data_IF_172320806959
#
_entry.id   IF_172320806959
#
_cell.length_a   1.000
_cell.length_b   1.000
_cell.length_c   1.000
_cell.angle_alpha   90.00
_cell.angle_beta   90.00
_cell.angle_gamma   90.00
#
_symmetry.space_group_name_H-M   'P 1'
#
loop_
_entity.id
_entity.type
_entity.pdbx_description
1 polymer ?
#
# COMPACT_ATOMS: atom_id res chain seq x y z
N UNK A 1 -54.90 -40.72 -7.85
CA UNK A 1 -53.83 -39.93 -6.84
C UNK A 1 -54.66 -38.31 -7.08
N UNK A 2 -55.33 -37.43 -6.43
CA UNK A 2 -55.52 -36.03 -6.80
C UNK A 2 -54.86 -35.12 -7.50
N UNK A 3 -55.05 -34.62 -8.43
CA UNK A 3 -53.83 -33.60 -8.89
C UNK A 3 -54.33 -32.57 -7.91
N UNK A 4 -53.45 -31.76 -6.93
CA UNK A 4 -53.56 -30.44 -6.17
C UNK A 4 -53.05 -29.40 -7.49
N UNK A 5 -54.43 -28.86 -7.64
CA UNK A 5 -54.23 -27.77 -9.15
C UNK A 5 -53.87 -26.72 -7.92
N UNK A 6 -52.31 -26.27 -8.29
CA UNK A 6 -51.67 -24.47 -7.97
C UNK A 6 -52.93 -23.68 -8.39
N UNK A 7 -53.01 -22.62 -6.99
CA UNK A 7 -53.63 -21.56 -7.63
C UNK A 7 -52.80 -20.92 -8.34
N UNK A 8 -53.89 -20.04 -9.45
CA UNK A 8 -53.27 -19.47 -11.03
C UNK A 8 -52.10 -18.09 -10.58
N UNK A 9 -52.55 -17.38 -8.99
CA UNK A 9 -51.86 -16.21 -8.46
C UNK A 9 -50.44 -17.00 -8.46
N UNK A 10 -50.18 -18.48 -8.17
CA UNK A 10 -48.58 -18.74 -7.62
C UNK A 10 -47.73 -18.43 -8.82
N UNK A 11 -48.26 -18.71 -10.18
CA UNK A 11 -47.53 -18.38 -11.16
C UNK A 11 -46.57 -16.96 -11.27
N UNK A 12 -47.39 -15.74 -11.24
CA UNK A 12 -47.14 -14.43 -11.02
C UNK A 12 -46.29 -14.44 -9.75
N UNK A 13 -46.12 -14.92 -8.25
CA UNK A 13 -45.48 -14.62 -7.22
C UNK A 13 -43.88 -15.61 -7.57
N UNK A 14 -44.05 -16.67 -8.38
CA UNK A 14 -43.01 -17.62 -8.68
C UNK A 14 -42.06 -16.67 -9.34
N UNK A 15 -42.64 -15.68 -10.61
CA UNK A 15 -42.08 -15.01 -11.95
C UNK A 15 -41.60 -13.96 -10.59
N UNK A 16 -41.95 -13.19 -10.17
CA UNK A 16 -41.72 -12.03 -9.14
C UNK A 16 -40.14 -12.53 -8.34
N UNK A 17 -40.47 -13.79 -7.64
CA UNK A 17 -39.29 -14.16 -7.27
C UNK A 17 -37.80 -14.79 -7.72
N UNK A 18 -38.32 -15.05 -8.84
CA UNK A 18 -37.27 -15.55 -9.89
C UNK A 18 -36.60 -14.36 -10.48
N UNK A 19 -37.38 -12.88 -10.70
CA UNK A 19 -37.12 -11.61 -11.27
C UNK A 19 -35.98 -10.92 -9.85
N UNK A 20 -36.36 -11.11 -8.50
CA UNK A 20 -35.97 -10.70 -7.42
C UNK A 20 -34.36 -11.35 -6.64
N UNK A 21 -34.21 -12.92 -7.39
CA UNK A 21 -33.23 -13.59 -7.05
C UNK A 21 -32.48 -13.53 -8.87
N UNK A 22 -33.17 -13.40 -9.75
CA UNK A 22 -32.03 -12.57 -10.89
C UNK A 22 -31.38 -11.87 -10.65
N UNK A 23 -32.16 -10.49 -9.85
CA UNK A 23 -31.53 -9.18 -9.35
C UNK A 23 -30.29 -9.07 -8.27
N UNK A 24 -30.43 -10.10 -7.37
CA UNK A 24 -29.39 -10.61 -5.97
C UNK A 24 -28.23 -11.25 -7.39
N UNK A 25 -28.36 -11.79 -7.84
CA UNK A 25 -27.27 -12.75 -8.73
C UNK A 25 -26.67 -11.40 -9.58
N UNK A 26 -27.46 -10.91 -9.84
CA UNK A 26 -26.60 -9.64 -10.84
C UNK A 26 -25.57 -8.85 -9.96
N UNK A 27 -26.01 -8.46 -8.39
CA UNK A 27 -25.89 -7.58 -7.77
C UNK A 27 -24.36 -8.46 -7.19
N UNK A 28 -25.02 -9.65 -6.50
CA UNK A 28 -23.61 -10.44 -6.14
C UNK A 28 -22.16 -10.51 -7.29
N UNK A 29 -22.83 -10.86 -8.81
CA UNK A 29 -21.56 -11.05 -9.72
C UNK A 29 -20.89 -9.80 -9.81
N UNK A 30 -21.64 -8.27 -9.51
CA UNK A 30 -20.94 -7.30 -9.49
C UNK A 30 -20.06 -6.86 -7.85
N UNK A 31 -20.49 -6.93 -6.54
CA UNK A 31 -20.34 -6.95 -5.33
C UNK A 31 -18.46 -7.13 -5.44
N UNK A 32 -17.68 -8.34 -6.28
CA UNK A 32 -16.63 -8.76 -6.12
C UNK A 32 -15.37 -7.78 -6.23
N UNK A 33 -15.59 -6.70 -6.48
CA UNK A 33 -13.97 -6.25 -7.39
C UNK A 33 -13.92 -4.62 -7.16
N UNK A 34 -14.44 -3.75 -6.14
CA UNK A 34 -14.28 -3.01 -5.91
C UNK A 34 -12.81 -2.10 -6.16
N UNK A 35 -11.67 -3.09 -5.75
CA UNK A 35 -10.70 -2.92 -5.18
C UNK A 35 -9.73 -2.68 -6.92
N UNK A 36 -10.21 -4.00 -7.33
CA UNK A 36 -9.29 -4.17 -9.23
C UNK A 36 -10.12 -3.27 -9.52
N UNK A 37 -11.34 -2.27 -10.11
CA UNK A 37 -11.76 -1.19 -10.40
C UNK A 37 -10.54 0.27 -10.46
N UNK A 38 -10.07 0.00 -8.63
CA UNK A 38 -9.29 1.07 -8.07
C UNK A 38 -8.04 0.59 -8.58
N UNK A 39 -7.45 -0.56 -8.40
CA UNK A 39 -6.04 -0.54 -8.93
C UNK A 39 -6.24 -0.71 -10.37
N UNK A 40 -7.09 -0.58 -11.47
CA UNK A 40 -6.96 -0.44 -12.82
C UNK A 40 -6.94 0.93 -13.11
N UNK A 41 -7.93 1.73 -12.31
CA UNK A 41 -7.91 2.96 -12.51
C UNK A 41 -6.82 4.02 -11.96
N UNK A 42 -5.83 2.94 -11.12
CA UNK A 42 -4.63 3.48 -10.42
C UNK A 42 -3.77 3.33 -11.58
N UNK A 43 -3.85 2.45 -12.23
CA UNK A 43 -2.87 1.71 -12.96
C UNK A 43 -2.87 2.85 -14.97
N UNK A 44 -4.09 2.77 -14.96
CA UNK A 44 -5.07 3.74 -15.93
C UNK A 44 -4.66 5.42 -16.05
N UNK A 45 -4.28 5.93 -14.71
CA UNK A 45 -4.54 7.16 -14.41
C UNK A 45 -3.58 7.65 -12.53
N UNK A 46 -3.02 6.65 -12.42
CA UNK A 46 -1.73 6.75 -11.57
C UNK A 46 -0.20 6.30 -11.30
N UNK A 47 -0.37 5.90 -13.07
CA UNK A 47 1.36 4.51 -12.93
C UNK A 47 2.20 5.71 -14.00
N UNK A 48 2.56 6.72 -13.90
CA UNK A 48 3.41 7.05 -14.22
C UNK A 48 4.78 7.21 -13.26
N UNK A 49 4.35 6.22 -12.58
CA UNK A 49 5.63 5.34 -11.41
C UNK A 49 5.85 3.79 -11.84
N UNK A 50 6.07 3.94 -13.54
CA UNK A 50 6.82 2.78 -13.67
C UNK A 50 7.52 1.57 -12.96
N UNK A 51 6.87 0.88 -12.56
CA UNK A 51 7.64 -0.75 -11.73
C UNK A 51 8.76 -1.06 -12.81
N UNK A 52 9.00 -1.15 -13.55
CA UNK A 52 10.08 -1.50 -15.38
C UNK A 52 10.71 -0.83 -15.45
N UNK A 53 11.99 0.29 -14.28
CA UNK A 53 12.97 0.51 -15.01
C UNK A 53 14.38 0.36 -13.93
N UNK A 54 14.59 -1.17 -13.88
CA UNK A 54 15.70 -1.90 -13.29
C UNK A 54 16.24 -1.49 -12.12
N UNK A 55 14.80 -1.07 -11.35
CA UNK A 55 14.93 -0.78 -9.86
C UNK A 55 15.46 -1.84 -8.84
N UNK A 56 16.51 -0.97 -7.88
CA UNK A 56 17.19 -1.81 -7.03
C UNK A 56 16.57 -1.12 -6.23
N UNK A 57 15.47 -1.82 -5.62
CA UNK A 57 14.67 -1.87 -4.29
C UNK A 57 15.75 -2.85 -3.40
N UNK A 58 15.83 -2.07 -2.37
CA UNK A 58 16.50 -2.44 -1.42
C UNK A 58 15.50 -2.18 -0.06
N UNK A 59 14.83 -3.76 0.14
CA UNK A 59 13.99 -3.95 0.79
C UNK A 59 14.52 -4.15 2.35
N UNK A 60 14.39 -2.93 3.30
CA UNK A 60 15.17 -2.87 4.69
C UNK A 60 14.21 -3.11 5.72
N UNK A 61 13.94 -4.15 6.39
CA UNK A 61 13.37 -4.38 7.70
C UNK A 61 13.63 -3.09 9.12
N UNK A 62 12.50 -2.63 8.87
CA UNK A 62 12.44 -1.08 10.18
C UNK A 62 13.23 -1.45 11.39
N UNK A 63 13.30 -3.16 11.75
CA UNK A 63 14.09 -3.38 12.99
C UNK A 63 15.25 -3.42 13.05
N UNK A 64 16.21 -2.89 11.58
CA UNK A 64 17.81 -3.10 11.64
C UNK A 64 18.05 -1.78 11.31
N UNK A 65 17.11 -0.32 11.12
CA UNK A 65 17.50 0.69 10.64
C UNK A 65 17.00 1.41 12.10
N UNK A 66 16.04 1.04 12.86
CA UNK A 66 15.51 1.84 14.18
C UNK A 66 16.25 1.21 15.36
N UNK A 67 16.28 1.96 16.22
CA UNK A 67 16.15 2.04 17.95
C UNK A 67 14.85 0.93 18.04
N UNK A 68 14.44 0.20 18.85
CA UNK A 68 13.32 -0.60 18.99
C UNK A 68 11.71 -0.08 19.62
N UNK A 69 11.35 -0.12 18.91
CA UNK A 69 10.19 0.88 18.89
C UNK A 69 10.02 2.09 18.84
N UNK A 70 11.04 3.07 18.37
CA UNK A 70 11.71 4.47 17.57
C UNK A 70 11.57 4.36 16.24
N UNK A 71 11.42 5.90 16.03
CA UNK A 71 11.96 6.28 15.09
C UNK A 71 13.28 6.96 15.11
N UNK A 72 13.63 6.70 15.57
CA UNK A 72 15.20 6.97 15.85
C UNK A 72 16.32 5.91 14.82
N UNK A 73 16.98 6.43 14.02
CA UNK A 73 17.61 6.02 13.06
C UNK A 73 19.16 5.33 14.05
N UNK A 74 19.99 4.42 13.46
CA UNK A 74 20.67 3.69 14.00
C UNK A 74 21.95 4.45 13.04
N UNK A 75 23.03 5.16 14.24
CA UNK A 75 24.10 6.00 13.43
C UNK A 75 24.63 4.95 12.22
N UNK A 76 24.67 3.97 11.62
CA UNK A 76 24.98 3.01 10.56
C UNK A 76 24.37 2.99 9.26
N UNK A 77 22.89 3.22 10.19
CA UNK A 77 21.47 3.36 9.11
C UNK A 77 21.36 5.11 8.46
N UNK A 78 21.58 5.95 9.24
CA UNK A 78 21.80 7.30 8.65
C UNK A 78 23.09 7.30 7.96
N UNK A 79 23.42 7.09 8.37
CA UNK A 79 25.12 7.05 7.16
C UNK A 79 24.72 5.96 5.43
N UNK A 80 24.35 4.84 6.05
CA UNK A 80 23.70 4.71 4.59
C UNK A 80 23.01 5.02 3.93
N UNK A 81 21.63 5.75 4.82
CA UNK A 81 20.70 6.64 3.90
C UNK A 81 21.41 7.63 3.52
N UNK A 82 21.97 8.28 3.66
CA UNK A 82 22.74 9.92 3.43
C UNK A 82 24.05 9.85 1.95
N UNK A 83 24.12 8.20 2.12
CA UNK A 83 25.14 7.82 0.96
C UNK A 83 23.95 7.19 -0.27
N UNK A 84 23.01 6.63 -0.28
CA UNK A 84 22.22 6.47 -1.02
C UNK A 84 21.41 7.65 -1.52
N UNK A 85 20.84 8.78 -0.49
CA UNK A 85 20.80 10.11 -0.92
C UNK A 85 21.61 11.17 -1.75
N UNK A 86 23.07 10.86 -1.64
CA UNK A 86 24.70 11.83 -2.64
C UNK A 86 24.30 10.59 -3.35
N UNK A 87 24.23 9.68 -3.83
CA UNK A 87 24.48 9.13 -4.55
C UNK A 87 22.91 9.44 -6.10
N UNK A 88 21.53 9.46 -5.73
CA UNK A 88 20.37 9.99 -6.23
C UNK A 88 20.63 11.13 -6.55
N UNK A 89 21.49 12.38 -5.71
CA UNK A 89 21.63 13.51 -6.32
C UNK A 89 22.61 13.43 -7.34
N UNK A 90 24.09 12.53 -7.51
CA UNK A 90 24.61 12.87 -8.55
C UNK A 90 23.85 12.34 -9.56
N UNK A 91 22.82 11.37 -9.74
CA UNK A 91 22.49 10.88 -10.82
C UNK A 91 20.89 11.59 -11.12
N UNK A 92 21.11 12.68 -10.61
CA UNK A 92 19.48 13.20 -10.54
C UNK A 92 18.09 12.75 -10.44
N UNK A 93 18.83 11.76 -10.09
CA UNK A 93 16.91 10.68 -9.74
C UNK A 93 16.72 11.19 -8.46
N UNK A 94 15.00 10.44 -8.23
CA UNK A 94 14.04 11.08 -7.39
C UNK A 94 14.21 9.91 -6.37
N UNK A 95 13.87 9.88 -5.38
CA UNK A 95 13.52 8.63 -4.32
C UNK A 95 11.85 8.67 -3.83
N UNK A 96 11.60 7.56 -3.91
CA UNK A 96 10.27 7.25 -3.15
C UNK A 96 10.87 6.20 -2.26
N UNK A 97 10.02 6.61 -1.34
CA UNK A 97 10.05 5.91 0.15
C UNK A 97 8.91 4.96 0.45
N UNK A 98 8.51 3.92 0.62
CA UNK A 98 7.55 2.80 0.98
C UNK A 98 7.23 2.48 1.95
N UNK A 99 6.80 2.57 3.07
CA UNK A 99 6.57 1.92 3.85
C UNK A 99 5.25 0.80 4.48
N UNK A 100 5.73 -0.54 4.35
CA UNK A 100 5.06 -1.64 4.52
C UNK A 100 4.42 -1.49 5.92
N UNK A 101 3.66 -1.97 6.43
CA UNK A 101 3.19 -2.68 7.59
C UNK A 101 3.53 -2.17 8.65
N UNK A 102 3.57 -2.42 10.07
CA UNK A 102 3.10 -1.91 11.29
C UNK A 102 4.15 -3.10 12.50
N UNK A 103 5.08 -2.43 12.92
CA UNK A 103 5.76 -3.12 14.13
C UNK A 103 4.51 -3.31 15.28
N UNK A 104 5.08 -4.03 16.44
CA UNK A 104 3.95 -3.79 17.51
C UNK A 104 4.04 -2.32 17.82
N UNK A 105 2.67 -1.93 18.51
CA UNK A 105 2.91 -0.19 19.65
C UNK A 105 3.84 -0.43 20.37
N UNK A 106 4.92 0.98 20.00
CA UNK A 106 5.39 1.26 21.10
C UNK A 106 4.91 1.73 21.98
N UNK A 107 5.46 2.07 23.48
CA UNK A 107 4.58 2.71 24.30
C UNK A 107 4.38 4.39 24.42
N UNK A 108 5.19 5.29 23.34
CA UNK A 108 4.81 6.16 23.10
C UNK A 108 3.61 6.28 21.13
N UNK A 109 3.85 5.38 20.62
CA UNK A 109 3.66 5.69 19.22
C UNK A 109 2.66 4.09 19.07
N UNK A 110 1.18 5.14 18.47
CA UNK A 110 0.49 3.77 17.97
C UNK A 110 1.01 3.04 16.58
N UNK A 111 0.71 2.01 15.68
CA UNK A 111 1.22 1.15 15.44
C UNK A 111 1.48 1.89 13.75
N UNK A 112 0.42 3.14 13.51
CA UNK A 112 0.81 3.83 12.28
C UNK A 112 1.33 4.95 12.28
N UNK A 113 1.28 5.25 13.88
CA UNK A 113 2.37 6.68 13.96
C UNK A 113 3.68 6.41 13.81
N UNK A 114 4.12 4.78 14.37
CA UNK A 114 5.15 4.47 14.17
C UNK A 114 5.97 4.75 13.35
N UNK A 115 4.87 3.82 12.19
CA UNK A 115 5.42 3.49 11.05
C UNK A 115 5.77 5.16 9.69
N UNK A 116 5.02 5.85 10.54
CA UNK A 116 4.86 6.94 9.96
C UNK A 116 5.97 7.77 10.00
N UNK A 117 6.56 7.93 11.23
CA UNK A 117 7.09 8.40 11.84
C UNK A 117 9.04 8.13 11.04
N UNK A 118 8.76 7.29 11.25
CA UNK A 118 10.18 6.05 10.40
C UNK A 118 10.40 6.21 9.29
N UNK A 119 9.38 6.51 8.33
CA UNK A 119 9.18 6.47 6.71
C UNK A 119 9.93 8.32 6.73
N UNK A 120 9.64 8.84 8.02
CA UNK A 120 9.91 10.47 7.69
C UNK A 120 11.17 10.96 8.31
N UNK A 121 11.57 9.30 9.05
CA UNK A 121 12.88 10.06 9.43
C UNK A 121 13.99 9.33 8.31
N UNK A 122 13.55 8.42 7.55
CA UNK A 122 14.78 8.19 6.45
C UNK A 122 14.53 8.96 5.16
N UNK A 123 13.02 9.51 5.02
CA UNK A 123 13.47 10.59 4.43
C UNK A 123 14.30 12.00 4.09
N UNK A 124 14.20 12.33 5.57
CA UNK A 124 15.49 13.04 6.48
C UNK A 124 16.72 13.02 6.33
N UNK A 125 17.21 11.77 6.33
CA UNK A 125 17.96 11.07 6.71
C UNK A 125 19.43 11.23 5.14
N UNK A 126 18.11 10.71 4.11
CA UNK A 126 18.17 11.00 2.45
C UNK A 126 18.52 12.46 2.33
N UNK A 127 17.54 13.34 2.23
CA UNK A 127 17.75 14.64 2.64
C UNK A 127 19.23 15.26 2.68
N UNK A 128 19.24 14.31 3.82
CA UNK A 128 21.69 14.85 4.35
C UNK A 128 22.04 14.20 3.51
N UNK A 129 21.55 13.96 2.60
CA UNK A 129 22.72 13.51 1.61
C UNK A 129 22.77 14.33 -0.06
N UNK A 130 21.84 15.56 0.53
CA UNK A 130 21.25 16.48 -0.56
C UNK A 130 20.52 16.32 -1.68
N UNK A 131 20.02 15.60 -1.53
CA UNK A 131 18.96 15.50 -2.85
C UNK A 131 17.49 16.63 -2.36
N UNK A 132 17.07 17.19 -3.02
CA UNK A 132 16.40 18.05 -2.44
C UNK A 132 14.46 17.69 -2.49
N UNK A 133 14.00 18.31 -1.25
CA UNK A 133 12.98 17.77 -0.81
C UNK A 133 11.59 16.87 -1.73
N UNK A 134 11.66 18.00 -2.94
CA UNK A 134 10.41 17.82 -3.84
C UNK A 134 11.06 16.79 -4.97
N UNK A 135 12.50 16.18 -3.98
CA UNK A 135 12.86 14.62 -5.52
C UNK A 135 12.42 13.07 -4.21
N UNK A 136 12.02 13.63 -3.27
CA UNK A 136 11.34 12.82 -2.10
C UNK A 136 10.09 12.39 -2.19
N UNK A 137 9.51 11.37 -2.34
CA UNK A 137 8.39 10.82 -1.99
C UNK A 137 7.72 9.78 -0.95
N UNK A 138 6.90 10.26 -0.38
CA UNK A 138 6.76 9.19 0.72
C UNK A 138 5.15 8.58 0.74
N UNK A 139 5.86 7.37 0.75
CA UNK A 139 4.17 6.45 0.40
C UNK A 139 4.02 5.62 1.81
N UNK A 140 2.87 5.56 2.30
CA UNK A 140 2.37 4.67 3.72
C UNK A 140 1.07 4.24 3.42
N UNK A 141 1.27 2.68 1.98
CA UNK A 141 -0.66 2.30 1.77
C UNK A 141 -0.93 1.61 2.82
N UNK A 142 -2.57 2.05 3.00
CA UNK A 142 -2.88 1.47 4.00
C UNK A 142 -3.43 0.14 3.65
N UNK A 143 -2.55 -0.57 4.41
CA UNK A 143 -3.18 -2.08 4.10
C UNK A 143 -3.93 -2.60 5.42
N UNK A 144 -5.61 -2.17 5.24
CA UNK A 144 -6.71 -2.73 5.81
C UNK A 144 -6.84 -4.33 5.79
N UNK A 145 -5.92 -5.05 5.38
CA UNK A 145 -6.03 -6.57 5.72
C UNK A 145 -4.83 -7.24 5.75
N UNK A 146 -3.59 -6.59 5.75
CA UNK A 146 -2.08 -7.38 6.13
C UNK A 146 -1.78 -7.02 7.52
N UNK A 147 -1.81 -8.46 8.50
CA UNK A 147 -0.99 -8.25 9.41
C UNK A 147 0.13 -8.90 8.98
N UNK A 148 1.26 -7.82 8.91
CA UNK A 148 2.49 -8.04 8.28
C UNK A 148 3.02 -8.95 9.77
N UNK A 149 2.34 -10.76 9.26
CA UNK A 149 3.87 -11.48 10.46
C UNK A 149 5.05 -11.00 10.21
N UNK A 150 5.35 -10.24 9.93
CA UNK A 150 6.91 -10.03 9.36
C UNK A 150 7.64 -8.81 9.77
N UNK A 151 6.60 -8.07 10.54
CA UNK A 151 6.76 -6.54 10.73
C UNK A 151 6.86 -5.91 9.86
N UNK A 152 7.30 -4.18 10.56
CA UNK A 152 7.31 -3.22 9.17
C UNK A 152 8.26 -3.35 8.42
N UNK A 153 8.01 -3.41 6.75
CA UNK A 153 9.17 -3.42 5.87
C UNK A 153 8.98 -1.87 5.26
N UNK A 154 10.29 -1.32 4.88
CA UNK A 154 10.31 -0.60 4.26
C UNK A 154 11.44 -0.56 2.74
N UNK A 155 10.77 -0.02 1.60
CA UNK A 155 11.13 -0.01 0.52
C UNK A 155 11.98 1.22 -0.01
N UNK A 156 13.20 1.64 -0.16
CA UNK A 156 13.52 2.34 -0.70
C UNK A 156 14.24 2.85 -2.16
N UNK A 157 13.30 2.68 -3.53
CA UNK A 157 13.23 2.88 -4.51
C UNK A 157 13.44 4.57 -5.57
N UNK A 158 14.77 4.27 -5.89
CA UNK A 158 15.59 5.37 -6.98
C UNK A 158 14.32 5.46 -8.26
N UNK A 159 14.11 6.61 -8.53
CA UNK A 159 13.64 6.78 -9.66
C UNK A 159 13.76 7.79 -10.21
N UNK A 160 14.40 7.26 -11.77
CA UNK A 160 15.20 8.12 -12.45
C UNK A 160 14.07 9.85 -12.97
N UNK A 161 14.96 10.64 -13.27
CA UNK A 161 13.82 11.92 -13.13
C UNK A 161 13.57 11.66 -15.00
N UNK A 162 12.99 11.68 -15.20
CA UNK A 162 11.90 12.15 -16.40
C UNK A 162 12.95 12.92 -17.66
#
# INVERSE_FOLDING_TARGET
>A
MKAVRAPRWAVSFADLCLLLLGFFVLLQAQNGRPEQLAAGMRSAFGDAAQPDSAQRDVPFRAATLFQPGEAVLTPAAAKALAAIGARAKAEKASIRIVSEGSDGAAQRFDRWELAAARAAAIGRAIRAGGVDERAIDIAIPSTLSQKTENGQVIRVIRVPAA
#
